data_IF_423394915961
#
_entry.id   IF_423394915961
#
_cell.length_a   1.000
_cell.length_b   1.000
_cell.length_c   1.000
_cell.angle_alpha   90.00
_cell.angle_beta   90.00
_cell.angle_gamma   90.00
#
_symmetry.space_group_name_H-M   'P 1'
#
loop_
_entity.id
_entity.type
_entity.pdbx_description
1 polymer ?
#
# COMPACT_ATOMS: atom_id res chain seq x y z
N UNK A 1 -14.59 -2.26 10.48
CA UNK A 1 -13.39 -2.56 11.62
C UNK A 1 -12.40 -1.89 10.74
N UNK A 2 -12.08 -1.77 8.85
CA UNK A 2 -10.76 -1.18 8.39
C UNK A 2 -10.73 0.37 9.79
N UNK A 3 -11.74 1.69 8.81
CA UNK A 3 -11.73 2.55 9.54
C UNK A 3 -11.26 2.54 11.12
N UNK A 4 -11.69 1.57 12.09
CA UNK A 4 -11.28 1.47 13.73
C UNK A 4 -9.66 1.23 13.48
N UNK A 5 -9.52 0.96 12.71
CA UNK A 5 -7.93 0.47 13.07
C UNK A 5 -6.78 1.82 12.13
N UNK A 6 -7.74 2.40 11.09
CA UNK A 6 -7.59 3.28 10.54
C UNK A 6 -6.95 4.57 11.63
N UNK A 7 -8.37 4.50 12.73
CA UNK A 7 -8.35 5.61 13.94
C UNK A 7 -7.26 5.25 14.62
N UNK A 8 -7.18 3.92 15.30
CA UNK A 8 -5.91 3.55 15.83
C UNK A 8 -4.93 3.60 15.75
N UNK A 9 -4.68 3.69 14.40
CA UNK A 9 -2.92 4.10 13.96
C UNK A 9 -2.87 5.37 14.09
N UNK A 10 -3.67 6.27 13.74
CA UNK A 10 -3.42 8.33 13.18
C UNK A 10 -3.38 7.68 15.12
N UNK A 11 -4.32 7.48 16.05
CA UNK A 11 -4.18 7.93 17.60
C UNK A 11 -2.58 7.76 18.08
N UNK A 12 -1.95 6.18 17.85
CA UNK A 12 -0.67 5.76 18.15
C UNK A 12 0.38 6.98 17.41
N UNK A 13 0.25 7.49 16.15
CA UNK A 13 1.24 8.34 15.40
C UNK A 13 1.31 9.21 15.71
N UNK A 14 -0.36 10.24 16.60
CA UNK A 14 0.01 11.33 17.11
C UNK A 14 0.48 11.19 18.71
N UNK A 15 0.12 10.15 19.19
CA UNK A 15 0.98 9.85 20.52
C UNK A 15 2.76 9.71 20.40
N UNK A 16 3.01 9.30 19.57
CA UNK A 16 4.26 8.89 19.35
C UNK A 16 5.13 9.95 19.24
N UNK A 17 4.28 10.69 18.17
CA UNK A 17 5.03 12.13 17.65
C UNK A 17 5.20 13.25 18.71
N UNK A 18 4.03 13.09 19.65
CA UNK A 18 4.39 14.08 21.51
C UNK A 18 5.07 13.34 21.63
N UNK A 19 5.55 12.32 22.14
CA UNK A 19 6.36 11.68 22.97
C UNK A 19 7.62 11.88 22.59
N UNK A 20 8.15 11.86 20.88
CA UNK A 20 9.12 12.25 20.59
C UNK A 20 9.76 13.54 20.91
N UNK A 21 8.52 14.31 20.93
CA UNK A 21 9.21 15.86 21.11
C UNK A 21 9.57 15.64 22.43
N UNK A 22 8.76 15.25 23.44
CA UNK A 22 8.45 15.39 24.71
C UNK A 22 10.12 14.40 25.33
N UNK A 23 10.58 13.67 24.49
CA UNK A 23 12.16 12.61 24.77
C UNK A 23 12.85 14.01 24.13
N UNK A 24 13.10 14.27 23.09
CA UNK A 24 13.88 15.63 22.81
C UNK A 24 13.94 16.52 23.72
N UNK A 25 13.07 17.04 23.99
CA UNK A 25 13.33 18.53 25.16
C UNK A 25 14.40 17.83 26.12
N UNK A 26 13.96 16.76 26.88
CA UNK A 26 14.57 16.08 28.51
C UNK A 26 16.06 16.18 27.88
N UNK A 27 16.13 15.20 26.62
CA UNK A 27 17.12 14.85 26.40
C UNK A 27 18.08 15.65 26.12
N UNK A 28 17.72 16.98 25.13
CA UNK A 28 18.70 17.86 25.36
C UNK A 28 19.19 18.74 26.39
N UNK A 29 18.67 17.99 27.46
CA UNK A 29 19.34 18.52 28.70
C UNK A 29 20.68 17.71 29.20
N UNK A 30 20.46 16.56 28.82
CA UNK A 30 21.83 15.37 29.32
C UNK A 30 21.04 14.14 29.83
N UNK A 31 19.98 14.31 30.28
CA UNK A 31 19.11 13.57 30.90
C UNK A 31 18.57 12.42 30.11
N UNK A 32 18.06 11.06 30.32
CA UNK A 32 18.04 10.31 29.58
C UNK A 32 16.23 9.75 29.70
N UNK A 33 15.37 9.75 29.16
CA UNK A 33 13.57 10.00 29.38
C UNK A 33 12.83 8.83 28.96
N UNK A 34 13.76 7.80 30.05
CA UNK A 34 13.80 6.41 29.72
C UNK A 34 12.07 5.79 29.80
N UNK A 35 11.05 6.34 30.65
CA UNK A 35 10.06 6.19 31.13
C UNK A 35 9.11 6.62 29.34
N UNK A 36 9.40 7.80 29.04
CA UNK A 36 9.24 8.27 27.92
C UNK A 36 9.26 7.54 26.75
N UNK A 37 10.69 6.43 26.89
CA UNK A 37 11.01 5.87 25.68
C UNK A 37 10.18 4.29 25.73
N UNK A 38 10.24 3.91 27.13
CA UNK A 38 9.55 2.29 27.67
C UNK A 38 7.74 3.00 26.64
N UNK A 39 7.34 3.96 27.05
CA UNK A 39 6.24 4.13 26.29
C UNK A 39 6.00 4.30 25.19
N UNK A 40 6.79 4.95 24.66
CA UNK A 40 7.07 4.82 22.71
C UNK A 40 7.03 3.61 22.60
N UNK A 41 8.18 2.73 23.04
CA UNK A 41 8.10 1.33 22.71
C UNK A 41 7.23 0.64 22.59
N UNK A 42 5.80 0.61 23.99
CA UNK A 42 5.09 0.09 23.73
C UNK A 42 4.12 0.62 22.80
N UNK A 43 3.69 1.52 22.36
CA UNK A 43 3.04 2.06 21.71
C UNK A 43 3.50 1.48 20.10
N UNK A 44 4.52 1.45 19.59
CA UNK A 44 4.89 0.63 18.45
C UNK A 44 4.91 -0.28 18.55
N UNK A 45 5.21 -1.65 19.79
CA UNK A 45 4.48 -2.62 19.89
C UNK A 45 2.97 -3.21 19.61
N UNK A 46 2.23 -2.05 19.55
CA UNK A 46 0.72 -1.71 19.59
C UNK A 46 0.50 -1.86 18.04
N UNK A 47 1.18 -1.17 17.51
CA UNK A 47 1.06 -0.20 15.98
C UNK A 47 1.22 -1.96 15.36
N UNK A 48 2.41 -2.16 15.99
CA UNK A 48 2.93 -3.34 14.81
C UNK A 48 1.95 -5.05 14.75
N UNK A 49 1.13 -4.83 15.84
CA UNK A 49 -0.07 -5.89 15.53
C UNK A 49 -0.69 -5.59 14.60
N UNK A 50 -1.16 -4.25 13.90
CA UNK A 50 -2.31 -3.59 13.44
C UNK A 50 -1.23 -3.71 12.37
N UNK A 51 -0.31 -2.97 11.68
CA UNK A 51 0.80 -3.14 10.63
C UNK A 51 1.80 -3.38 10.77
N UNK A 52 2.50 -4.08 9.63
CA UNK A 52 4.15 -3.76 9.45
C UNK A 52 4.46 -2.83 10.14
N UNK A 53 5.63 -2.71 10.89
CA UNK A 53 6.22 -1.17 11.24
C UNK A 53 8.16 -1.37 11.31
N UNK A 54 8.53 -0.60 10.70
CA UNK A 54 9.84 -0.09 10.71
C UNK A 54 10.39 1.11 11.38
N UNK A 55 11.16 1.11 12.46
CA UNK A 55 11.60 2.28 12.72
C UNK A 55 12.88 2.63 12.89
N UNK A 56 13.59 3.37 12.80
CA UNK A 56 14.31 3.92 12.72
C UNK A 56 14.89 5.29 13.74
N UNK A 57 15.57 5.19 13.99
CA UNK A 57 16.48 6.25 15.41
C UNK A 57 17.87 6.77 14.68
N UNK A 58 18.06 8.04 14.26
CA UNK A 58 19.01 8.46 13.82
C UNK A 58 19.23 9.82 14.89
N UNK A 59 20.68 10.03 15.52
CA UNK A 59 21.11 11.11 16.00
C UNK A 59 20.86 12.68 15.59
N UNK A 60 20.45 13.66 15.58
CA UNK A 60 20.75 15.12 15.48
C UNK A 60 21.97 15.61 15.92
N UNK A 61 22.61 15.77 14.27
CA UNK A 61 23.85 16.70 14.56
C UNK A 61 23.74 18.40 14.79
N UNK A 62 24.74 18.76 15.77
CA UNK A 62 24.80 20.32 15.66
C UNK A 62 25.16 20.85 14.35
N UNK A 63 24.09 21.81 13.80
CA UNK A 63 24.65 22.83 12.61
C UNK A 63 25.40 23.04 12.82
N UNK A 64 26.17 23.67 13.70
CA UNK A 64 27.77 24.70 14.03
C UNK A 64 28.98 23.55 13.94
N UNK A 65 28.58 22.04 14.20
CA UNK A 65 29.76 21.46 14.79
C UNK A 65 29.36 20.11 13.88
N UNK A 66 29.57 19.09 12.98
CA UNK A 66 29.15 17.99 12.17
C UNK A 66 29.68 17.11 13.51
N UNK A 67 30.49 17.19 14.41
CA UNK A 67 31.13 16.43 15.18
C UNK A 67 30.51 15.96 16.36
N UNK A 68 29.58 16.63 16.68
CA UNK A 68 28.88 17.11 17.94
C UNK A 68 27.57 16.63 17.66
N UNK A 69 27.17 15.81 18.50
CA UNK A 69 25.51 15.58 18.83
C UNK A 69 24.81 16.48 19.46
N UNK A 70 23.75 16.75 19.23
CA UNK A 70 22.75 17.33 20.05
C UNK A 70 22.35 16.97 20.99
N UNK A 71 22.22 15.57 21.20
CA UNK A 71 21.53 15.01 22.48
C UNK A 71 20.05 14.49 21.63
N UNK A 72 19.30 14.99 20.98
CA UNK A 72 18.12 14.84 20.77
C UNK A 72 18.44 13.90 19.52
N UNK A 73 17.15 13.09 19.50
CA UNK A 73 17.25 12.27 17.65
C UNK A 73 16.06 12.40 17.10
N UNK A 74 15.76 12.09 15.86
CA UNK A 74 15.11 11.89 14.52
C UNK A 74 14.39 10.74 15.11
N UNK A 75 13.58 10.14 15.16
CA UNK A 75 12.69 8.93 15.09
C UNK A 75 11.68 8.97 14.23
N UNK A 76 12.07 7.80 13.21
CA UNK A 76 10.93 7.87 12.49
C UNK A 76 10.46 6.57 12.59
N UNK A 77 9.01 6.69 11.92
CA UNK A 77 8.17 5.17 11.97
C UNK A 77 7.59 5.06 10.78
N UNK A 78 7.84 3.73 9.81
CA UNK A 78 7.44 3.98 8.54
C UNK A 78 6.76 2.41 8.77
N UNK A 79 5.41 2.71 7.76
CA UNK A 79 4.26 1.16 8.09
C UNK A 79 4.32 0.71 6.43
N UNK A 80 3.73 -0.73 6.53
CA UNK A 80 3.08 -1.16 5.32
C UNK A 80 4.28 -1.23 4.16
N UNK A 81 5.55 -1.73 4.07
CA UNK A 81 6.47 -1.43 3.14
C UNK A 81 7.33 -0.50 2.90
N UNK A 82 7.43 0.32 3.86
CA UNK A 82 8.21 1.91 3.69
C UNK A 82 7.71 2.74 3.82
N UNK A 83 6.72 2.68 3.95
CA UNK A 83 5.48 4.15 3.90
C UNK A 83 5.90 4.97 5.09
N UNK A 84 6.24 6.15 5.17
CA UNK A 84 6.33 7.31 6.19
C UNK A 84 5.03 7.72 7.43
N UNK A 85 5.01 6.79 8.25
CA UNK A 85 3.58 7.32 9.59
C UNK A 85 4.13 8.66 10.12
N UNK A 86 5.86 8.54 10.91
CA UNK A 86 6.19 9.32 11.52
C UNK A 86 7.37 9.91 11.46
N UNK A 87 8.03 11.20 11.72
CA UNK A 87 8.83 11.79 11.17
C UNK A 87 9.35 12.78 12.74
N UNK A 88 10.55 12.70 13.27
CA UNK A 88 10.22 13.57 14.23
C UNK A 88 9.07 13.66 15.41
N UNK A 89 8.73 14.78 15.11
CA UNK A 89 7.61 15.57 15.99
C UNK A 89 6.59 15.61 14.92
N UNK A 90 6.43 15.48 13.99
CA UNK A 90 5.30 15.41 13.03
C UNK A 90 4.60 13.78 12.37
N UNK A 91 3.48 13.90 11.84
CA UNK A 91 3.09 12.72 11.51
C UNK A 91 1.89 12.77 10.18
N UNK A 92 2.19 11.64 9.20
CA UNK A 92 1.24 11.80 8.43
C UNK A 92 0.22 11.04 8.65
N UNK A 93 -1.24 11.55 8.80
CA UNK A 93 -2.52 10.64 9.28
C UNK A 93 -3.16 9.92 8.32
N UNK A 94 -3.73 9.07 8.16
CA UNK A 94 -4.64 8.39 7.51
C UNK A 94 -6.06 8.64 7.43
N UNK A 95 -6.62 8.53 6.01
CA UNK A 95 -8.14 9.01 6.49
C UNK A 95 -9.10 7.78 5.37
N UNK A 96 -10.31 7.41 5.71
CA UNK A 96 -10.86 6.61 5.37
C UNK A 96 -12.01 7.41 4.17
N UNK A 97 -11.55 7.01 2.88
CA UNK A 97 -13.11 7.65 1.96
C UNK A 97 -13.81 6.54 1.75
N UNK A 98 -14.93 6.89 1.47
CA UNK A 98 -16.02 5.81 0.88
C UNK A 98 -15.38 6.18 -1.04
N UNK A 99 -15.25 4.28 -1.39
CA UNK A 99 -15.70 3.77 -2.80
C UNK A 99 -16.73 4.42 -3.42
N UNK A 100 -16.42 5.38 -4.24
CA UNK A 100 -17.97 5.17 -5.36
C UNK A 100 -17.99 4.48 -6.35
N UNK A 101 -19.34 4.71 -6.69
CA UNK A 101 -19.98 2.80 -7.63
C UNK A 101 -18.26 2.71 -8.91
N UNK A 102 -17.69 3.92 -9.06
CA UNK A 102 -16.90 3.87 -10.49
C UNK A 102 -15.49 3.03 -9.79
N UNK A 103 -15.31 2.98 -8.18
CA UNK A 103 -13.98 2.47 -7.86
C UNK A 103 -13.92 1.19 -7.34
N UNK A 104 -15.26 -0.24 -7.69
CA UNK A 104 -15.44 -1.23 -6.79
C UNK A 104 -14.45 -1.91 -7.92
N UNK A 105 -13.78 -2.56 -6.57
CA UNK A 105 -12.45 -3.29 -6.92
C UNK A 105 -13.58 -4.98 -7.38
N UNK A 106 -14.45 -4.80 -6.82
CA UNK A 106 -15.22 -6.27 -7.18
C UNK A 106 -16.93 -6.18 -7.60
N UNK A 107 -17.39 -6.58 -8.59
CA UNK A 107 -18.89 -6.46 -9.09
C UNK A 107 -19.56 -6.57 -7.99
N UNK A 108 -19.72 -7.38 -7.00
CA UNK A 108 -20.19 -7.64 -6.03
C UNK A 108 -20.12 -6.82 -4.81
N UNK A 109 -19.11 -6.11 -4.74
CA UNK A 109 -19.14 -4.72 -3.84
C UNK A 109 -20.32 -3.94 -3.49
N UNK A 110 -20.30 -3.47 -2.16
CA UNK A 110 -21.60 -3.05 -2.14
C UNK A 110 -20.52 -1.41 -2.11
N UNK A 111 -21.89 -0.53 -2.41
CA UNK A 111 -21.83 1.20 -2.42
C UNK A 111 -21.05 1.19 -0.69
N UNK A 112 -20.05 2.43 -0.90
CA UNK A 112 -19.07 2.87 -0.03
C UNK A 112 -18.36 2.50 1.41
N UNK A 113 -18.08 0.90 0.91
CA UNK A 113 -16.32 0.44 1.12
C UNK A 113 -15.00 1.49 1.03
N UNK A 114 -14.80 1.61 1.80
CA UNK A 114 -13.67 2.58 2.58
C UNK A 114 -12.12 2.34 1.68
N UNK A 115 -12.04 3.28 1.22
CA UNK A 115 -10.22 3.40 0.61
C UNK A 115 -9.44 4.11 1.42
N UNK A 116 -8.43 3.81 1.82
CA UNK A 116 -7.67 4.67 2.43
C UNK A 116 -6.14 5.63 1.75
N UNK A 117 -6.53 6.74 2.17
CA UNK A 117 -5.16 7.95 1.81
C UNK A 117 -4.83 7.97 2.90
N UNK A 118 -3.43 9.07 2.49
CA UNK A 118 -2.96 9.63 3.69
C UNK A 118 -3.40 11.05 3.49
N UNK A 119 -3.15 11.37 4.60
CA UNK A 119 -3.83 12.79 4.78
C UNK A 119 -3.60 14.17 3.78
N UNK A 120 -2.31 14.43 3.01
CA UNK A 120 -1.71 14.96 1.94
C UNK A 120 -2.36 14.24 0.46
N UNK A 121 -3.70 13.01 0.70
CA UNK A 121 -4.60 12.74 -0.11
C UNK A 121 -4.01 11.88 -1.53
N UNK A 122 -2.62 11.69 -0.68
CA UNK A 122 -2.11 10.23 -1.65
C UNK A 122 -2.89 8.92 -1.20
N UNK A 123 -2.72 7.66 -2.43
CA UNK A 123 -3.09 6.49 -1.98
C UNK A 123 -2.75 5.89 -1.39
N UNK A 124 -3.04 5.58 -0.35
CA UNK A 124 -2.29 4.45 1.16
C UNK A 124 -2.44 3.34 -0.22
N UNK A 125 -1.11 2.75 -0.31
CA UNK A 125 -1.15 1.22 -1.00
C UNK A 125 -1.92 0.24 -0.27
N UNK A 126 -3.06 -0.23 0.28
CA UNK A 126 -3.58 -1.65 0.58
C UNK A 126 -3.14 -2.85 0.74
N UNK A 127 -2.54 -2.80 -0.70
CA UNK A 127 -2.33 -4.15 -1.33
C UNK A 127 -0.73 -4.81 -1.16
N UNK A 128 0.23 -3.86 -0.02
CA UNK A 128 1.22 -4.20 -0.22
C UNK A 128 1.82 -5.00 0.41
N UNK A 129 2.30 -5.91 -0.39
CA UNK A 129 3.12 -7.74 0.02
C UNK A 129 3.21 -7.20 1.59
N UNK A 130 4.28 -6.33 2.40
CA UNK A 130 4.65 -5.99 3.03
C UNK A 130 3.39 -5.47 4.06
N UNK A 131 2.56 -5.27 3.85
CA UNK A 131 1.32 -4.72 5.08
C UNK A 131 1.14 -5.40 6.06
N UNK A 132 1.14 -6.57 6.23
CA UNK A 132 1.04 -7.11 7.33
C UNK A 132 0.24 -6.96 8.87
N UNK A 133 0.05 -7.72 9.80
CA UNK A 133 -0.88 -7.12 10.99
C UNK A 133 -2.35 -7.73 10.58
N UNK A 134 -3.31 -6.94 11.66
CA UNK A 134 -4.72 -6.92 11.66
C UNK A 134 -5.25 -6.13 10.24
N UNK A 135 -4.62 -5.10 10.03
CA UNK A 135 -5.01 -4.32 8.67
C UNK A 135 -5.03 -5.61 7.36
N UNK A 136 -3.76 -6.05 6.90
CA UNK A 136 -3.79 -6.95 6.16
C UNK A 136 -4.94 -7.89 6.04
N UNK A 137 -5.21 -8.54 7.36
CA UNK A 137 -6.19 -9.77 7.19
C UNK A 137 -8.15 -8.96 7.09
N UNK A 138 -7.68 -8.22 7.52
CA UNK A 138 -9.20 -7.51 7.34
C UNK A 138 -9.27 -6.88 5.65
N UNK A 139 -8.07 -6.25 4.95
CA UNK A 139 -7.93 -5.82 3.49
C UNK A 139 -8.51 -7.70 2.53
N UNK A 140 -7.72 -8.46 3.22
CA UNK A 140 -7.91 -9.57 2.43
C UNK A 140 -9.60 -10.14 2.20
N UNK A 141 -10.22 -10.19 3.85
CA UNK A 141 -11.25 -10.62 3.73
C UNK A 141 -12.80 -10.02 3.39
N UNK A 142 -11.83 -8.79 3.11
CA UNK A 142 -12.76 -7.61 2.28
C UNK A 142 -12.81 -7.85 0.76
N UNK A 143 -11.51 -7.69 0.60
CA UNK A 143 -11.13 -7.72 -0.93
C UNK A 143 -10.75 -9.22 -2.07
N UNK A 144 -10.43 -10.29 -0.74
CA UNK A 144 -10.43 -11.78 -1.51
C UNK A 144 -9.27 -11.43 -2.12
N UNK A 145 -8.91 -12.25 -3.18
CA UNK A 145 -8.15 -12.41 -4.46
C UNK A 145 -7.83 -11.61 -4.81
N UNK A 146 -8.44 -10.22 -4.82
CA UNK A 146 -7.55 -8.81 -5.60
C UNK A 146 -7.06 -8.36 -4.78
N UNK A 147 -6.37 -8.75 -3.22
CA UNK A 147 -5.20 -8.45 -2.27
C UNK A 147 -3.82 -9.21 -3.26
N UNK A 148 -3.77 -10.23 -3.84
CA UNK A 148 -2.98 -10.86 -4.25
C UNK A 148 -2.17 -10.31 -5.31
N UNK A 149 -0.56 -9.92 -5.37
CA UNK A 149 0.57 -9.53 -6.10
C UNK A 149 0.79 -10.82 -6.96
N UNK A 150 0.83 -10.04 -8.15
CA UNK A 150 1.71 -10.88 -9.81
C UNK A 150 2.53 -10.11 -9.95
N UNK A 151 3.59 -10.78 -10.97
CA UNK A 151 4.39 -9.93 -11.87
C UNK A 151 3.68 -9.81 -12.77
N UNK A 152 3.46 -9.07 -13.45
CA UNK A 152 2.83 -8.74 -14.87
C UNK A 152 4.13 -8.07 -15.85
N UNK A 153 3.49 -8.05 -17.17
CA UNK A 153 4.35 -7.20 -18.08
C UNK A 153 3.11 -7.04 -19.17
N UNK A 154 3.89 -5.32 -19.60
CA UNK A 154 3.08 -4.28 -20.01
C UNK A 154 3.47 -4.26 -21.35
N UNK A 155 2.78 -4.42 -22.75
CA UNK A 155 3.44 -4.49 -23.75
C UNK A 155 2.29 -3.16 -25.03
N UNK A 156 2.69 -2.39 -25.43
CA UNK A 156 2.26 -1.63 -26.23
C UNK A 156 1.87 -2.32 -27.61
N UNK A 157 0.23 -2.78 -28.01
CA UNK A 157 -0.29 -3.20 -29.06
C UNK A 157 -0.72 -1.81 -30.10
N UNK A 158 -1.11 -2.31 -31.52
CA UNK A 158 -1.70 -1.05 -32.49
C UNK A 158 -2.27 -2.48 -33.05
N UNK A 159 -4.00 -1.93 -32.71
CA UNK A 159 -5.20 -2.84 -33.41
C UNK A 159 -6.05 -1.73 -34.28
N UNK A 160 -6.33 -1.99 -35.41
CA UNK A 160 -7.32 -1.14 -36.09
C UNK A 160 -6.97 0.27 -36.12
N UNK A 161 -5.79 0.46 -36.64
CA UNK A 161 -4.87 1.82 -36.37
C UNK A 161 -5.24 3.09 -35.24
N UNK A 162 -5.13 2.32 -33.76
CA UNK A 162 -5.47 2.61 -32.53
C UNK A 162 -4.62 1.78 -31.62
N UNK A 163 -3.75 2.74 -30.61
CA UNK A 163 -2.61 1.99 -29.97
C UNK A 163 -2.83 2.13 -28.76
N UNK A 164 -2.87 0.40 -28.43
CA UNK A 164 -3.50 0.20 -26.95
C UNK A 164 -2.58 -0.37 -26.26
N UNK A 165 -2.59 0.14 -24.60
CA UNK A 165 -1.57 -0.33 -23.75
C UNK A 165 -2.02 -2.00 -23.40
N UNK A 166 -1.66 -2.74 -23.04
CA UNK A 166 -2.04 -4.25 -22.62
C UNK A 166 -1.11 -4.88 -21.93
N UNK A 167 -1.49 -5.34 -20.18
CA UNK A 167 -1.50 -5.72 -19.06
C UNK A 167 -1.31 -7.15 -18.96
N UNK A 168 -0.50 -8.24 -19.55
CA UNK A 168 -0.52 -9.43 -19.41
C UNK A 168 0.25 -9.71 -17.52
N UNK A 169 -0.51 -11.11 -17.11
CA UNK A 169 -0.37 -11.48 -15.72
C UNK A 169 -0.43 -13.13 -15.67
N UNK A 170 0.41 -13.67 -15.59
CA UNK A 170 1.01 -15.46 -15.38
C UNK A 170 -0.34 -16.05 -14.32
N UNK A 171 -1.03 -16.29 -14.00
CA UNK A 171 -1.38 -17.03 -12.70
C UNK A 171 -0.98 -18.50 -12.53
N UNK A 172 -0.92 -19.11 -11.84
CA UNK A 172 -0.22 -20.70 -11.44
C UNK A 172 -0.59 -21.02 -10.37
N UNK A 173 -1.40 -20.48 -9.45
CA UNK A 173 -1.63 -20.59 -8.09
C UNK A 173 -3.54 -21.20 -8.77
N UNK A 174 -3.91 -22.02 -7.94
CA UNK A 174 -4.95 -23.04 -8.18
C UNK A 174 -6.43 -21.99 -8.37
N UNK A 175 -6.38 -21.59 -6.96
CA UNK A 175 -7.49 -20.75 -6.33
C UNK A 175 -7.96 -19.35 -7.29
N UNK A 176 -7.03 -18.87 -7.79
CA UNK A 176 -6.70 -17.36 -8.75
C UNK A 176 -7.32 -18.19 -10.53
N UNK A 177 -6.95 -19.21 -10.69
CA UNK A 177 -7.35 -19.88 -12.13
C UNK A 177 -9.24 -20.46 -11.97
N UNK A 178 -9.62 -20.24 -10.90
CA UNK A 178 -11.53 -20.11 -10.96
C UNK A 178 -11.75 -18.70 -11.36
N UNK A 179 -12.21 -18.77 -12.42
CA UNK A 179 -12.66 -17.40 -13.07
C UNK A 179 -14.30 -17.13 -12.03
N UNK A 180 -15.05 -17.84 -11.73
CA UNK A 180 -15.77 -17.54 -10.42
C UNK A 180 -15.47 -17.49 -9.23
N UNK A 181 -14.29 -17.48 -8.76
CA UNK A 181 -13.49 -16.78 -7.69
C UNK A 181 -12.81 -15.38 -8.03
N UNK A 182 -12.45 -15.36 -9.06
CA UNK A 182 -11.78 -13.91 -9.60
C UNK A 182 -12.86 -13.04 -10.08
N UNK A 183 -13.34 -12.52 -9.18
CA UNK A 183 -13.73 -11.12 -9.23
C UNK A 183 -13.78 -10.27 -10.66
N UNK A 184 -13.44 -10.87 -11.69
CA UNK A 184 -13.01 -9.45 -12.41
C UNK A 184 -13.96 -9.27 -13.37
N UNK A 185 -13.85 -7.54 -13.50
CA UNK A 185 -15.02 -6.92 -14.15
C UNK A 185 -14.94 -7.47 -15.75
N UNK A 186 -15.96 -7.32 -16.46
CA UNK A 186 -16.39 -7.77 -17.97
C UNK A 186 -16.53 -6.53 -18.57
N UNK A 187 -17.01 -5.24 -17.86
CA UNK A 187 -17.21 -3.96 -18.37
C UNK A 187 -16.31 -2.76 -17.90
N UNK A 188 -14.70 -3.36 -17.55
CA UNK A 188 -13.52 -2.69 -17.31
C UNK A 188 -13.36 -2.60 -15.49
N UNK A 189 -12.47 -1.78 -15.40
CA UNK A 189 -12.07 -1.62 -13.76
C UNK A 189 -10.91 -1.53 -13.73
N UNK A 190 -10.03 -1.24 -12.53
CA UNK A 190 -9.00 -0.68 -11.79
C UNK A 190 -8.03 -2.20 -11.47
N UNK A 191 -6.53 -1.57 -12.81
CA UNK A 191 -4.93 -2.13 -12.09
C UNK A 191 -4.21 -1.47 -11.23
N UNK A 192 -3.90 -2.13 -9.66
CA UNK A 192 -3.05 -1.48 -9.39
C UNK A 192 -1.63 -2.09 -10.07
N UNK A 193 -0.56 -1.43 -10.29
CA UNK A 193 0.37 -1.81 -10.93
C UNK A 193 1.55 -0.68 -10.35
N UNK A 194 2.21 -1.73 -9.58
CA UNK A 194 3.51 -1.02 -8.34
C UNK A 194 3.09 0.27 -7.79
N UNK A 195 2.87 1.54 -7.79
CA UNK A 195 2.01 2.54 -6.97
C UNK A 195 1.32 3.14 -7.99
N UNK A 196 0.90 3.19 -9.05
CA UNK A 196 -0.04 2.98 -10.37
C UNK A 196 -1.40 3.03 -10.43
N UNK A 197 -2.30 3.60 -10.72
CA UNK A 197 -3.47 2.99 -10.78
C UNK A 197 -3.58 3.03 -12.46
N UNK A 198 -4.19 1.83 -13.49
CA UNK A 198 -4.67 2.24 -14.25
C UNK A 198 -5.93 1.87 -14.94
N UNK A 199 -6.54 1.77 -15.48
CA UNK A 199 -7.85 2.00 -16.13
C UNK A 199 -7.88 0.88 -16.97
N UNK A 200 -8.78 -0.47 -17.53
CA UNK A 200 -9.08 -1.32 -18.17
C UNK A 200 -10.07 -1.30 -18.46
N UNK A 201 -10.73 -1.22 -19.77
CA UNK A 201 -11.71 -1.75 -20.17
C UNK A 201 -12.16 -3.35 -20.46
N UNK A 202 -11.16 -4.24 -21.03
CA UNK A 202 -11.66 -5.55 -21.08
C UNK A 202 -10.36 -6.76 -21.01
N UNK A 203 -10.81 -7.16 -20.39
CA UNK A 203 -9.75 -8.55 -20.41
C UNK A 203 -9.80 -10.24 -20.73
N UNK A 204 -8.80 -10.96 -21.30
CA UNK A 204 -9.47 -12.10 -21.88
C UNK A 204 -8.44 -12.95 -21.06
N UNK A 205 -8.14 -14.65 -21.33
CA UNK A 205 -7.48 -15.65 -20.98
C UNK A 205 -7.52 -16.69 -21.78
N UNK A 206 -6.09 -17.16 -21.68
CA UNK A 206 -5.48 -18.14 -22.50
C UNK A 206 -4.66 -19.25 -21.24
N UNK A 207 -5.00 -20.46 -21.43
CA UNK A 207 -4.90 -21.85 -20.22
C UNK A 207 -4.22 -22.59 -21.16
N UNK A 208 -2.91 -22.68 -20.93
CA UNK A 208 -1.19 -23.40 -21.28
C UNK A 208 -1.64 -24.81 -20.19
N UNK A 209 -1.37 -25.96 -20.95
CA UNK A 209 -0.63 -27.23 -20.09
C UNK A 209 0.77 -27.43 -20.03
N UNK A 210 1.43 -27.51 -19.30
CA UNK A 210 3.12 -28.25 -19.23
C UNK A 210 2.89 -29.49 -19.82
N UNK A 211 4.25 -30.02 -19.59
CA UNK A 211 4.13 -31.54 -19.87
C UNK A 211 3.57 -32.61 -18.43
N UNK A 212 3.89 -31.98 -17.63
CA UNK A 212 3.13 -32.73 -16.76
C UNK A 212 1.77 -32.48 -15.90
N UNK A 213 1.08 -31.86 -16.87
CA UNK A 213 -0.14 -31.55 -16.44
C UNK A 213 -0.39 -30.24 -16.18
N UNK A 214 0.59 -29.45 -15.24
CA UNK A 214 0.04 -28.37 -14.42
C UNK A 214 -0.41 -26.54 -15.83
N UNK A 215 -1.47 -26.59 -15.25
CA UNK A 215 -2.08 -25.40 -15.77
C UNK A 215 -1.45 -23.94 -15.73
N UNK A 216 -1.10 -23.27 -16.35
CA UNK A 216 -0.87 -21.79 -16.38
C UNK A 216 -2.15 -21.22 -17.40
N UNK A 217 -2.64 -20.23 -16.29
CA UNK A 217 -3.41 -18.90 -16.91
C UNK A 217 -2.79 -17.77 -17.13
N UNK A 218 -2.68 -16.97 -18.24
CA UNK A 218 -2.48 -15.96 -18.59
C UNK A 218 -3.72 -15.00 -18.92
N UNK A 219 -4.30 -13.61 -18.34
CA UNK A 219 -4.64 -13.29 -18.14
C UNK A 219 -4.25 -11.58 -18.97
N UNK A 220 -4.74 -11.24 -19.97
CA UNK A 220 -4.32 -10.00 -20.94
C UNK A 220 -4.97 -8.95 -20.67
N UNK A 221 -5.39 -8.00 -19.78
CA UNK A 221 -6.34 -6.62 -19.51
C UNK A 221 -5.76 -6.08 -20.76
N UNK A 222 -6.86 -5.58 -21.70
CA UNK A 222 -6.31 -3.71 -22.49
C UNK A 222 -6.87 -2.91 -21.66
N UNK A 223 -5.97 -1.83 -21.49
CA UNK A 223 -5.97 -0.78 -20.80
C UNK A 223 -6.61 0.19 -21.51
N UNK A 224 -7.39 1.35 -21.07
CA UNK A 224 -8.28 2.45 -21.40
C UNK A 224 -7.18 3.17 -22.05
N UNK A 225 -7.66 4.41 -22.75
CA UNK A 225 -7.38 5.44 -23.79
C UNK A 225 -6.10 6.27 -23.11
N UNK A 226 -5.83 6.78 -23.54
CA UNK A 226 -4.91 7.80 -22.83
C UNK A 226 -5.60 9.13 -21.98
N UNK A 227 -6.78 9.03 -22.20
CA UNK A 227 -8.35 10.35 -21.41
C UNK A 227 -7.69 9.97 -19.99
N UNK A 228 -8.01 8.15 -19.48
CA UNK A 228 -7.80 7.46 -18.53
C UNK A 228 -6.86 7.31 -17.94
N UNK A 229 -5.68 7.10 -19.10
CA UNK A 229 -4.63 6.35 -18.33
C UNK A 229 -3.22 7.77 -19.06
N UNK A 230 -3.39 8.86 -18.50
CA UNK A 230 -2.78 9.88 -19.07
C UNK A 230 -1.12 9.44 -19.18
N UNK A 231 -0.87 8.59 -18.00
CA UNK A 231 0.87 8.01 -17.86
C UNK A 231 1.48 6.74 -19.12
N UNK A 232 0.50 6.26 -19.50
CA UNK A 232 0.71 5.15 -20.07
C UNK A 232 0.95 4.38 -19.18
N UNK A 233 1.52 3.12 -20.04
CA UNK A 233 2.50 1.96 -19.59
C UNK A 233 4.23 1.71 -20.00
N UNK A 234 4.91 1.75 -18.94
CA UNK A 234 6.21 1.44 -19.81
C UNK A 234 6.76 0.11 -18.75
N UNK A 235 7.63 -0.65 -19.31
CA UNK A 235 7.97 -1.66 -18.89
C UNK A 235 8.73 -2.02 -17.56
N UNK A 236 8.94 -0.71 -17.32
CA UNK A 236 9.98 -0.59 -15.74
C UNK A 236 8.99 -0.11 -14.70
N UNK A 237 7.56 0.11 -14.82
CA UNK A 237 6.60 0.24 -13.80
C UNK A 237 5.58 -1.33 -13.61
N UNK A 238 5.76 -2.18 -14.52
CA UNK A 238 5.20 -3.41 -14.03
C UNK A 238 5.84 -4.09 -13.77
N UNK A 239 6.06 -5.15 -12.64
CA UNK A 239 6.94 -5.68 -11.71
C UNK A 239 6.56 -5.51 -10.19
#
# INVERSE_FOLDING_TARGET
EIKLKVDEINSIAGEVATLNKQINTIELTGVKANELRDRRTLLIDELSKIVDVQVKETPIIDANNENRETGANRYMVKIAGGQMLVDGSDYNGLECVARTSYEKVNQTDIDGLYEVYWADGQKFNLYNASMGGDLAGLIQMRDGNNGENFTATGTTTTADGKTHDTVTVKVTKAYLQDLNKCNLSDQGGILDLGNQEFYYDSWEYTCEYDANGNATYTYTFTLSDSEKNPRGITNDRVG
#
